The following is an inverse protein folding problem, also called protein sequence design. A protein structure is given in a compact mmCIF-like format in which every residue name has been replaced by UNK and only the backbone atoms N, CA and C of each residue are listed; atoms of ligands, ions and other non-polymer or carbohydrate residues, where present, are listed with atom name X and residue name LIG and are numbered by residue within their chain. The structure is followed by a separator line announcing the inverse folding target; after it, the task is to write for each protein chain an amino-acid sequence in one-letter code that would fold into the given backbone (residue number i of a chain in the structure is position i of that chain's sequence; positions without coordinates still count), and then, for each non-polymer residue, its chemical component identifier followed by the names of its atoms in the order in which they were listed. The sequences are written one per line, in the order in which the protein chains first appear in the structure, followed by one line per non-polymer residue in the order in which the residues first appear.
data_IF_334356352415
#
_entry.id   IF_334356352415
#
_cell.length_a   1.000
_cell.length_b   1.000
_cell.length_c   1.000
_cell.angle_alpha   90.00
_cell.angle_beta   90.00
_cell.angle_gamma   90.00
#
_symmetry.space_group_name_H-M   'P 1'
#
loop_
_entity.id
_entity.type
_entity.pdbx_description
1 polymer ?
#
# COMPACT_ATOMS: atom_id res chain seq x y z
N UNK A 1 -10.83 9.26 -11.16
CA UNK A 1 -10.83 8.08 -9.79
C UNK A 1 -11.95 6.92 -10.23
N UNK A 2 -11.35 6.52 -11.32
CA UNK A 2 -12.68 5.48 -11.67
C UNK A 2 -12.39 3.56 -10.78
N UNK A 3 -11.21 3.55 -10.17
CA UNK A 3 -10.89 2.14 -9.58
C UNK A 3 -11.03 1.34 -10.51
N UNK A 4 -10.76 1.14 -12.19
CA UNK A 4 -10.76 0.23 -12.93
C UNK A 4 -9.77 -0.59 -13.04
N UNK A 5 -8.38 -0.25 -12.41
CA UNK A 5 -7.24 -1.21 -12.79
C UNK A 5 -6.81 -1.88 -11.85
N UNK A 6 -7.40 -2.03 -11.00
CA UNK A 6 -6.95 -2.66 -10.12
C UNK A 6 -7.09 -3.50 -9.53
N UNK A 7 -5.68 -4.92 -8.66
CA UNK A 7 -5.85 -6.27 -8.39
C UNK A 7 -7.49 -6.51 -7.28
N UNK A 8 -7.96 -7.59 -8.31
CA UNK A 8 -9.18 -8.12 -6.98
C UNK A 8 -9.27 -9.64 -7.10
N UNK A 9 -9.58 -9.87 -5.67
CA UNK A 9 -9.92 -11.12 -5.19
C UNK A 9 -9.28 -11.22 -3.93
N UNK A 10 -9.30 -12.45 -3.40
CA UNK A 10 -8.67 -12.79 -1.78
C UNK A 10 -7.46 -13.70 -2.01
N UNK A 11 -6.68 -12.75 -1.24
CA UNK A 11 -5.11 -13.50 -1.96
C UNK A 11 -4.78 -15.15 -0.63
N UNK A 12 -4.59 -16.06 -1.67
CA UNK A 12 -4.06 -17.34 -0.92
C UNK A 12 -5.59 -17.87 -1.67
N UNK A 13 -6.24 -17.49 -2.48
CA UNK A 13 -7.37 -18.45 -3.06
C UNK A 13 -7.12 -18.05 -4.68
N UNK A 14 -8.07 -16.76 -4.56
CA UNK A 14 -7.87 -15.97 -6.02
C UNK A 14 -6.58 -15.28 -6.39
N UNK A 15 -5.63 -14.87 -5.48
CA UNK A 15 -5.10 -13.93 -5.85
C UNK A 15 -3.47 -14.67 -5.37
N UNK A 16 -2.17 -14.72 -6.00
CA UNK A 16 -1.10 -15.16 -5.76
C UNK A 16 -0.49 -14.03 -4.65
N UNK A 17 0.41 -14.19 -3.85
CA UNK A 17 1.22 -13.53 -2.66
C UNK A 17 2.24 -12.32 -3.27
N UNK A 18 2.45 -13.23 -4.36
CA UNK A 18 3.20 -12.11 -5.26
C UNK A 18 2.67 -11.12 -6.35
N UNK A 19 1.35 -11.54 -6.77
CA UNK A 19 0.66 -10.37 -7.66
C UNK A 19 -0.16 -9.49 -6.88
N UNK A 20 -0.25 -10.01 -5.19
CA UNK A 20 -0.31 -8.56 -3.99
C UNK A 20 0.27 -8.09 -3.74
N UNK A 21 1.46 -8.59 -3.61
CA UNK A 21 2.86 -7.74 -3.65
C UNK A 21 2.93 -6.62 -4.74
N UNK A 22 2.79 -6.89 -6.07
CA UNK A 22 2.46 -6.03 -6.96
C UNK A 22 1.03 -4.91 -6.74
N UNK A 23 0.40 -5.36 -6.22
CA UNK A 23 -1.48 -4.42 -5.64
C UNK A 23 -0.71 -3.60 -5.07
N UNK A 24 -0.24 -3.92 -3.90
CA UNK A 24 0.69 -3.24 -2.53
C UNK A 24 1.40 -1.88 -3.02
N UNK A 25 2.33 -2.88 -4.10
CA UNK A 25 2.90 -1.20 -4.84
C UNK A 25 1.95 -0.22 -5.60
N UNK A 26 1.18 -0.59 -6.30
CA UNK A 26 0.35 -0.43 -7.13
C UNK A 26 -0.14 0.77 -6.20
N UNK A 27 -0.92 0.44 -4.72
CA UNK A 27 -1.34 1.19 -3.85
C UNK A 27 -0.45 2.63 -3.92
N UNK A 28 0.93 2.13 -3.20
CA UNK A 28 1.92 2.91 -2.90
C UNK A 28 1.81 3.70 -4.20
N UNK A 29 1.91 3.42 -5.16
CA UNK A 29 1.94 4.74 -6.78
C UNK A 29 0.91 5.59 -6.12
N UNK A 30 -0.35 5.15 -6.05
CA UNK A 30 -1.41 5.58 -5.88
C UNK A 30 -1.73 6.80 -4.35
N UNK A 31 -0.33 6.21 -3.51
CA UNK A 31 -0.59 7.10 -2.10
C UNK A 31 0.58 8.35 -2.89
N UNK A 32 1.83 8.05 -3.60
CA UNK A 32 2.66 8.65 -3.69
C UNK A 32 2.16 10.27 -4.76
N UNK A 33 0.58 9.65 -5.29
CA UNK A 33 0.14 10.25 -6.44
C UNK A 33 -0.72 10.79 -5.72
N UNK A 34 -1.24 11.09 -4.83
CA UNK A 34 -2.11 11.73 -3.54
C UNK A 34 -1.54 12.97 -3.23
N UNK A 35 -0.02 12.47 -2.61
CA UNK A 35 0.62 12.90 -1.72
C UNK A 35 1.11 14.22 -2.23
N UNK A 36 1.81 13.86 -3.73
CA UNK A 36 1.97 14.58 -5.04
C UNK A 36 1.52 15.89 -4.98
N UNK A 37 -0.17 15.29 -5.20
CA UNK A 37 -1.55 16.70 -5.77
C UNK A 37 -1.57 17.33 -4.35
N UNK A 38 -1.06 16.70 -2.84
CA UNK A 38 -1.84 17.55 -2.12
C UNK A 38 -0.43 18.57 -1.69
N UNK A 39 1.05 18.47 -2.02
CA UNK A 39 1.69 19.02 -2.39
C UNK A 39 2.20 19.96 -3.36
N UNK A 40 0.88 20.44 -4.17
CA UNK A 40 1.25 20.91 -5.33
C UNK A 40 2.34 20.85 -6.76
N UNK A 41 2.68 19.20 -6.26
CA UNK A 41 3.99 18.44 -6.73
C UNK A 41 4.97 18.56 -6.22
N UNK A 42 5.47 19.36 -5.21
CA UNK A 42 6.53 19.28 -4.40
C UNK A 42 6.90 18.25 -3.27
N UNK A 43 7.27 16.63 -4.21
CA UNK A 43 7.58 15.92 -2.75
C UNK A 43 8.40 15.94 -1.98
N UNK A 44 9.39 17.05 -1.85
CA UNK A 44 10.44 17.66 -1.34
C UNK A 44 10.06 18.04 -0.22
N UNK A 45 8.84 18.07 0.64
CA UNK A 45 7.86 18.77 1.14
C UNK A 45 7.82 17.96 2.36
N UNK A 46 7.89 16.17 1.59
CA UNK A 46 7.57 14.66 3.09
C UNK A 46 8.84 15.44 3.63
N UNK A 47 8.47 15.08 4.48
CA UNK A 47 9.87 14.92 6.04
C UNK A 47 9.65 13.53 5.99
N UNK A 48 8.32 13.06 6.50
CA UNK A 48 8.45 11.62 6.87
C UNK A 48 7.13 10.98 6.50
N UNK A 49 7.51 9.56 5.81
CA UNK A 49 6.25 8.45 6.03
C UNK A 49 6.32 8.20 7.27
N UNK A 50 5.06 8.43 8.18
CA UNK A 50 5.07 7.91 9.42
C UNK A 50 4.89 6.91 9.97
N UNK A 51 3.79 6.26 9.03
CA UNK A 51 2.67 5.20 9.38
C UNK A 51 2.14 5.01 8.11
N UNK A 52 2.70 2.91 7.70
CA UNK A 52 1.34 3.07 6.71
C UNK A 52 0.70 1.83 7.58
N UNK A 53 -0.95 2.07 7.13
CA UNK A 53 -2.03 1.01 7.48
C UNK A 53 -1.87 -0.16 5.92
N UNK A 54 -1.73 -1.29 6.10
CA UNK A 54 -1.74 -2.14 5.29
C UNK A 54 -2.74 -3.23 5.57
N UNK A 55 -3.78 -3.51 4.21
CA UNK A 55 -4.89 -4.45 4.59
C UNK A 55 -5.00 -5.41 3.37
N UNK A 56 -4.99 -6.44 3.96
CA UNK A 56 -5.05 -7.74 2.37
C UNK A 56 -6.35 -8.26 2.90
N UNK A 57 -7.03 -8.60 1.63
CA UNK A 57 -8.03 -9.51 1.54
C UNK A 57 -7.38 -10.88 1.52
N UNK A 58 -7.57 -11.48 2.52
CA UNK A 58 -6.65 -12.64 3.30
C UNK A 58 -7.56 -14.05 3.09
N UNK A 59 -7.44 -14.79 2.33
CA UNK A 59 -8.09 -16.15 2.44
C UNK A 59 -8.11 -16.58 4.12
N UNK A 60 -8.84 -17.97 4.27
CA UNK A 60 -8.40 -19.15 5.53
C UNK A 60 -6.61 -19.71 5.20
N UNK A 61 -6.20 -19.23 6.56
CA UNK A 61 -5.19 -19.74 6.13
C UNK A 61 -3.75 -19.03 6.05
N UNK A 62 -4.06 -17.58 5.22
CA UNK A 62 -3.36 -17.01 4.81
C UNK A 62 -2.38 -15.73 5.33
N UNK A 63 -0.96 -16.33 6.16
CA UNK A 63 -0.24 -15.12 7.13
C UNK A 63 1.10 -14.77 6.45
N UNK A 64 1.10 -14.64 5.20
CA UNK A 64 2.58 -14.15 4.69
C UNK A 64 1.84 -12.14 4.27
N UNK A 65 1.02 -12.14 4.98
CA UNK A 65 0.37 -11.05 5.04
C UNK A 65 1.38 -9.95 4.85
N UNK A 66 2.35 -9.72 5.83
CA UNK A 66 3.39 -8.96 5.43
C UNK A 66 4.44 -8.51 4.58
N UNK A 67 4.53 -9.84 4.06
CA UNK A 67 5.08 -9.77 2.77
C UNK A 67 4.31 -9.43 1.48
N UNK A 68 3.06 -9.17 1.64
CA UNK A 68 2.33 -8.93 0.54
C UNK A 68 2.40 -6.83 1.14
N UNK A 69 2.48 -6.59 1.93
CA UNK A 69 2.60 -5.40 2.55
C UNK A 69 4.07 -4.47 2.14
N UNK A 70 4.91 -5.40 1.86
CA UNK A 70 6.65 -4.81 1.59
C UNK A 70 6.68 -4.09 0.40
N UNK A 71 5.56 -4.85 -0.52
CA UNK A 71 5.56 -4.56 -2.27
C UNK A 71 5.24 -2.41 -1.62
N UNK A 72 4.16 -2.59 -0.85
CA UNK A 72 3.91 -0.65 -0.94
C UNK A 72 5.68 -0.30 -0.19
N UNK A 73 5.67 -0.96 1.17
CA UNK A 73 7.15 -0.59 1.96
C UNK A 73 8.36 -0.18 1.39
N UNK A 74 8.39 -0.95 0.43
CA UNK A 74 9.90 -1.09 -0.07
C UNK A 74 9.79 0.64 -1.58
N UNK A 75 8.83 0.31 -2.31
CA UNK A 75 8.51 2.05 -2.99
C UNK A 75 8.81 3.01 -1.92
N UNK A 76 8.00 3.12 -0.97
CA UNK A 76 8.06 4.15 0.04
C UNK A 76 9.77 4.78 0.20
N UNK A 77 10.46 3.53 0.44
CA UNK A 77 11.72 3.80 1.27
C UNK A 77 12.45 4.00 -0.53
N UNK A 78 12.03 3.23 -1.91
CA UNK A 78 13.19 3.36 -2.73
C UNK A 78 12.49 4.68 -3.60
N UNK A 79 11.51 5.29 -3.28
CA UNK A 79 11.39 6.80 -3.90
C UNK A 79 11.38 8.20 -2.71
N UNK A 80 11.42 7.76 -1.53
CA UNK A 80 11.76 8.92 0.03
C UNK A 80 12.97 8.52 0.41
N UNK A 81 13.84 7.31 -0.09
CA UNK A 81 15.10 7.21 0.80
C UNK A 81 14.63 7.25 2.45
N UNK A 82 15.76 7.56 3.30
CA UNK A 82 15.21 7.78 4.65
C UNK A 82 14.17 8.01 5.21
N UNK A 83 13.80 8.73 4.72
CA UNK A 83 12.36 9.58 4.79
C UNK A 83 11.14 8.65 4.65
N UNK A 84 11.22 7.58 3.67
CA UNK A 84 10.53 6.46 3.22
C UNK A 84 10.15 5.43 4.31
N UNK A 85 11.40 5.62 5.82
CA UNK A 85 11.10 4.19 6.33
C UNK A 85 9.98 4.55 7.50
N UNK A 86 9.06 3.76 7.61
CA UNK A 86 7.80 3.93 8.39
C UNK A 86 7.42 3.15 9.54
N UNK A 87 6.50 3.04 10.46
CA UNK A 87 6.04 2.29 11.38
C UNK A 87 4.88 1.87 10.00
N UNK A 88 4.80 0.35 10.94
CA UNK A 88 3.53 -0.20 10.04
C UNK A 88 2.43 -1.16 10.64
N UNK A 89 1.42 -0.88 10.35
CA UNK A 89 0.50 -2.17 10.46
C UNK A 89 0.07 -2.92 9.36
N UNK A 90 0.06 -4.29 9.31
CA UNK A 90 -0.45 -5.15 8.35
C UNK A 90 -1.47 -6.18 8.74
N UNK A 91 -2.17 -6.07 8.45
CA UNK A 91 -3.71 -7.27 8.84
C UNK A 91 -4.49 -7.35 7.63
N UNK A 92 -4.56 -8.91 8.04
CA UNK A 92 -5.84 -9.50 7.24
C UNK A 92 -7.23 -9.05 7.63
N UNK A 93 -8.05 -8.96 6.08
CA UNK A 93 -9.44 -8.67 6.57
C UNK A 93 -10.22 -9.45 5.70
N UNK A 94 -11.17 -9.37 6.19
CA UNK A 94 -12.39 -10.80 5.45
C UNK A 94 -12.46 -9.85 3.65
N UNK A 95 -12.83 -8.70 3.70
CA UNK A 95 -13.26 -8.25 2.59
C UNK A 95 -13.23 -6.66 2.22
N UNK A 96 -12.43 -5.94 1.18
CA UNK A 96 -12.21 -4.82 0.68
C UNK A 96 -13.12 -4.24 0.11
N UNK A 97 -12.95 -2.73 -0.55
CA UNK A 97 -14.34 -2.01 -0.75
C UNK A 97 -14.09 -2.72 -2.68
N UNK A 98 -14.80 -2.67 -3.45
CA UNK A 98 -14.97 -3.42 -4.88
C UNK A 98 -14.47 -4.56 -5.11
N UNK A 99 -14.09 -5.14 -4.36
CA UNK A 99 -13.34 -6.62 -3.92
C UNK A 99 -11.75 -7.07 -4.31
N UNK A 100 -11.09 -5.57 -4.22
CA UNK A 100 -9.76 -5.35 -4.29
C UNK A 100 -9.02 -6.41 -3.36
N UNK A 101 -8.01 -7.26 -3.28
CA UNK A 101 -6.73 -7.37 -3.19
C UNK A 101 -6.01 -7.14 -2.12
N UNK A 102 -5.72 -5.93 -1.74
CA UNK A 102 -4.73 -5.08 -0.74
C UNK A 102 -5.65 -3.65 -1.00
N UNK A 103 -5.12 -2.88 0.08
CA UNK A 103 -5.59 -1.73 0.24
C UNK A 103 -4.54 -1.21 1.40
N UNK A 104 -4.25 0.04 1.03
CA UNK A 104 -2.99 0.87 2.06
C UNK A 104 -3.35 2.47 2.03
N UNK A 105 -3.33 2.62 3.79
CA UNK A 105 -3.18 3.86 3.95
C UNK A 105 -2.03 4.70 4.46
N UNK A 106 -1.31 6.03 4.45
CA UNK A 106 -0.30 6.37 5.12
C UNK A 106 -0.86 8.00 5.94
N UNK A 107 -0.30 7.51 6.97
CA UNK A 107 0.47 9.21 7.74
C UNK A 107 1.35 9.82 7.52
N UNK A 108 1.50 10.85 6.93
CA UNK A 108 2.57 11.87 6.05
C UNK A 108 2.72 12.71 7.13
N UNK A 109 4.01 13.09 7.36
CA UNK A 109 4.74 14.32 8.27
C UNK A 109 5.28 15.24 6.47
N UNK A 110 4.81 17.12 6.69
CA UNK A 110 5.15 17.67 5.65
C UNK A 110 5.74 19.01 6.26
N UNK A 111 6.05 19.99 5.48
CA UNK A 111 6.59 20.69 5.56
C UNK A 111 5.66 22.48 5.90
#
# INVERSE_FOLDING_TARGET
NDASGGLKGTVGVDVSAEDAAKGARLCGINLIAQINAALDGELDRVVRIVKLGGFVQAGPGFTAIPAVINGCSDLMVEVFGDAGRHARSAVGVYQLPLGFAVEVDAIVEVK
#
